data_IF_529531119683
#
_entry.id   IF_529531119683
#
_cell.length_a   1.000
_cell.length_b   1.000
_cell.length_c   1.000
_cell.angle_alpha   90.00
_cell.angle_beta   90.00
_cell.angle_gamma   90.00
#
_symmetry.space_group_name_H-M   'P 1'
#
loop_
_entity.id
_entity.type
_entity.pdbx_description
1 polymer ?
#
# COMPACT_ATOMS: atom_id res chain seq x y z
N UNK A 1 12.65 -54.11 -33.94
CA UNK A 1 11.64 -52.69 -34.99
C UNK A 1 11.26 -52.85 -34.03
N UNK A 2 10.70 -51.87 -33.42
CA UNK A 2 11.01 -49.61 -33.62
C UNK A 2 11.40 -49.21 -32.32
N UNK A 3 12.43 -48.52 -32.32
CA UNK A 3 13.15 -47.52 -32.51
C UNK A 3 11.81 -46.97 -33.49
N UNK A 4 11.61 -45.72 -32.64
CA UNK A 4 11.07 -44.61 -33.47
C UNK A 4 10.67 -43.40 -31.94
N UNK A 5 11.25 -42.33 -32.07
CA UNK A 5 11.40 -41.13 -32.38
C UNK A 5 10.08 -40.85 -31.22
N UNK A 6 10.61 -39.89 -30.23
CA UNK A 6 10.28 -38.80 -30.09
C UNK A 6 11.51 -38.01 -28.72
N UNK A 7 12.73 -37.64 -29.12
CA UNK A 7 13.22 -36.58 -28.49
C UNK A 7 13.19 -35.31 -29.56
N UNK A 8 12.49 -34.92 -29.33
CA UNK A 8 12.21 -33.34 -29.65
C UNK A 8 11.00 -32.64 -28.62
N UNK A 9 11.31 -32.65 -27.70
CA UNK A 9 10.18 -31.28 -26.91
C UNK A 9 10.90 -30.35 -26.94
N UNK A 10 10.72 -29.49 -28.14
CA UNK A 10 11.83 -28.07 -28.59
C UNK A 10 11.80 -27.14 -27.15
N UNK A 11 12.52 -27.15 -26.56
CA UNK A 11 13.02 -26.02 -25.83
C UNK A 11 12.80 -24.83 -26.78
N UNK A 12 11.44 -24.29 -26.93
CA UNK A 12 11.47 -23.40 -27.16
C UNK A 12 11.67 -21.89 -25.99
N UNK A 13 12.58 -21.91 -25.29
CA UNK A 13 12.71 -20.40 -24.46
C UNK A 13 12.18 -19.24 -25.51
N UNK A 14 11.29 -18.89 -25.60
CA UNK A 14 10.86 -17.69 -25.90
C UNK A 14 11.89 -16.76 -25.08
N UNK A 15 12.71 -16.18 -25.96
CA UNK A 15 13.35 -15.23 -25.90
C UNK A 15 12.41 -13.91 -25.56
N UNK A 16 12.26 -13.61 -24.43
CA UNK A 16 11.42 -12.70 -23.80
C UNK A 16 11.93 -11.54 -24.30
N UNK A 17 11.85 -10.12 -24.83
CA UNK A 17 11.92 -9.10 -24.99
C UNK A 17 13.08 -8.83 -23.49
N UNK A 18 14.09 -8.68 -23.49
CA UNK A 18 14.72 -8.12 -22.72
C UNK A 18 14.42 -6.74 -22.51
N UNK A 19 13.83 -6.36 -21.87
CA UNK A 19 13.66 -4.93 -21.39
C UNK A 19 14.87 -4.25 -21.00
N UNK A 20 15.44 -4.18 -22.19
CA UNK A 20 17.12 -3.25 -22.22
C UNK A 20 16.72 -1.68 -21.51
N UNK A 21 16.94 -1.58 -20.23
CA UNK A 21 16.90 -0.37 -19.91
C UNK A 21 17.34 1.13 -20.91
N UNK A 22 16.73 1.65 -21.17
CA UNK A 22 17.08 2.77 -22.01
C UNK A 22 18.79 3.40 -21.73
N UNK A 23 19.59 3.32 -22.90
CA UNK A 23 20.76 3.03 -22.06
C UNK A 23 20.94 4.44 -21.05
N UNK A 24 20.27 5.57 -21.55
CA UNK A 24 20.22 6.71 -21.18
C UNK A 24 20.10 7.29 -19.48
N UNK A 25 19.27 6.08 -18.80
CA UNK A 25 18.92 5.88 -18.31
C UNK A 25 19.53 5.51 -17.13
N UNK A 26 20.29 4.56 -17.53
CA UNK A 26 21.37 3.82 -17.07
C UNK A 26 22.46 4.63 -16.87
N UNK A 27 22.66 5.26 -17.78
CA UNK A 27 24.24 6.32 -17.40
C UNK A 27 23.76 7.57 -16.78
N UNK A 28 22.66 7.89 -16.75
CA UNK A 28 21.54 8.67 -15.65
C UNK A 28 22.31 8.41 -14.12
N UNK A 29 21.56 7.12 -14.13
CA UNK A 29 21.97 6.97 -12.47
C UNK A 29 23.41 6.74 -11.97
N UNK A 30 24.09 6.19 -12.90
CA UNK A 30 25.96 6.35 -12.58
C UNK A 30 26.17 7.05 -12.77
N UNK A 31 26.09 7.97 -13.67
CA UNK A 31 26.39 9.45 -13.13
C UNK A 31 26.30 10.31 -11.91
N UNK A 32 24.47 10.26 -11.48
CA UNK A 32 24.33 10.18 -9.80
C UNK A 32 24.60 9.71 -9.16
N UNK A 33 25.42 8.76 -9.19
CA UNK A 33 25.89 8.26 -8.31
C UNK A 33 27.33 8.43 -7.95
N UNK A 34 28.05 8.71 -9.10
CA UNK A 34 29.47 9.57 -9.15
C UNK A 34 29.13 10.96 -8.17
N UNK A 35 28.35 11.74 -8.60
CA UNK A 35 28.37 13.08 -7.84
C UNK A 35 27.99 13.02 -6.70
N UNK A 36 27.50 11.95 -6.46
CA UNK A 36 26.91 11.95 -5.01
C UNK A 36 27.72 11.22 -4.00
N UNK A 37 28.92 10.29 -4.57
CA UNK A 37 29.93 10.27 -3.94
C UNK A 37 30.97 11.15 -4.16
N UNK A 38 31.15 12.18 -5.02
CA UNK A 38 32.30 13.09 -5.07
C UNK A 38 31.29 14.43 -3.80
N UNK A 39 29.76 14.43 -3.27
CA UNK A 39 29.48 15.18 -2.19
C UNK A 39 28.34 16.11 -3.37
N UNK A 40 28.79 16.01 -4.35
CA UNK A 40 27.67 17.21 -5.29
C UNK A 40 26.45 16.23 -5.18
N UNK A 41 25.54 16.46 -4.38
CA UNK A 41 24.04 16.28 -3.77
C UNK A 41 23.26 16.15 -4.68
N UNK A 42 23.45 18.18 -5.21
CA UNK A 42 22.53 18.74 -6.28
C UNK A 42 22.65 18.06 -7.40
N UNK A 43 24.03 18.03 -7.94
CA UNK A 43 24.02 17.37 -9.21
C UNK A 43 23.33 16.18 -9.12
N UNK A 44 23.36 15.10 -8.36
CA UNK A 44 23.39 14.42 -8.15
C UNK A 44 21.82 13.49 -8.19
N UNK A 45 20.78 14.57 -7.51
CA UNK A 45 19.69 15.25 -7.74
C UNK A 45 19.61 15.04 -9.04
N UNK A 46 19.64 15.75 -9.95
CA UNK A 46 19.84 16.34 -11.03
C UNK A 46 19.81 14.99 -12.39
N UNK A 47 20.55 14.46 -12.06
CA UNK A 47 20.39 13.09 -12.67
C UNK A 47 19.88 12.08 -12.41
N UNK A 48 19.56 12.09 -10.81
CA UNK A 48 18.03 11.58 -10.92
C UNK A 48 16.68 11.46 -11.01
N UNK A 49 16.75 12.56 -11.20
CA UNK A 49 15.35 13.31 -11.66
C UNK A 49 15.12 12.95 -13.58
N UNK A 50 16.16 12.99 -13.78
CA UNK A 50 16.29 12.26 -15.46
C UNK A 50 15.78 10.61 -15.18
N UNK A 51 16.18 10.38 -14.10
CA UNK A 51 15.78 8.10 -14.07
C UNK A 51 14.27 8.62 -13.56
N UNK A 52 13.76 9.37 -12.88
CA UNK A 52 12.50 9.70 -12.48
C UNK A 52 11.77 9.84 -13.63
N UNK A 53 11.83 10.64 -14.07
CA UNK A 53 11.26 11.10 -15.36
C UNK A 53 11.24 9.98 -16.70
N UNK A 54 12.25 8.97 -16.83
CA UNK A 54 11.93 7.58 -17.42
C UNK A 54 10.79 6.95 -17.16
N UNK A 55 10.52 7.04 -15.98
CA UNK A 55 9.29 6.36 -14.92
C UNK A 55 10.39 5.17 -14.52
N UNK A 56 11.40 4.96 -14.81
CA UNK A 56 11.87 3.80 -14.26
C UNK A 56 12.19 4.66 -12.30
N UNK A 57 11.87 3.05 -11.86
CA UNK A 57 12.35 2.58 -10.47
C UNK A 57 12.38 1.53 -9.70
N UNK A 58 12.93 1.72 -8.88
CA UNK A 58 14.46 0.98 -7.71
C UNK A 58 14.25 1.38 -6.49
N UNK A 59 14.44 -0.05 -5.61
CA UNK A 59 14.99 0.65 -4.43
C UNK A 59 16.38 1.18 -4.07
N UNK A 60 17.11 0.88 -5.03
CA UNK A 60 18.50 1.32 -4.90
C UNK A 60 18.40 2.97 -5.29
N UNK A 61 17.98 3.35 -6.42
CA UNK A 61 17.02 4.73 -7.22
C UNK A 61 17.10 5.88 -5.69
N UNK A 62 15.87 4.96 -5.52
CA UNK A 62 14.89 5.97 -3.96
C UNK A 62 15.89 6.09 -2.65
N UNK A 63 17.01 4.70 -2.55
CA UNK A 63 17.53 4.75 -1.13
C UNK A 63 18.80 6.59 -1.57
N UNK A 64 19.26 7.06 -2.84
CA UNK A 64 20.22 7.24 -3.43
C UNK A 64 19.39 8.78 -3.37
N UNK A 65 18.16 8.27 -3.64
CA UNK A 65 17.60 10.05 -3.90
C UNK A 65 17.22 10.72 -2.32
N UNK A 66 16.84 9.34 -1.70
CA UNK A 66 16.74 9.84 -0.18
C UNK A 66 17.71 10.20 0.36
N UNK A 67 19.16 9.70 0.26
CA UNK A 67 20.65 9.89 1.04
C UNK A 67 20.81 11.28 0.28
N UNK A 68 20.62 11.67 -1.15
CA UNK A 68 21.00 13.35 -1.39
C UNK A 68 19.73 14.23 -0.43
N UNK A 69 19.22 13.81 -0.46
CA UNK A 69 18.27 14.97 0.18
C UNK A 69 18.13 14.78 1.59
N UNK A 70 18.72 14.30 2.08
CA UNK A 70 19.35 13.83 3.43
C UNK A 70 20.48 14.65 3.69
N UNK A 71 21.56 14.83 3.15
CA UNK A 71 22.95 15.79 2.98
C UNK A 71 22.20 16.57 2.39
N UNK A 72 21.57 17.18 2.05
CA UNK A 72 21.33 18.24 1.60
C UNK A 72 19.97 19.08 2.51
N UNK A 73 19.85 18.72 4.01
CA UNK A 73 18.58 18.88 5.04
C UNK A 73 17.68 18.54 4.41
N UNK A 74 17.03 18.28 3.11
CA UNK A 74 16.04 17.54 2.95
C UNK A 74 15.23 16.49 4.01
N UNK A 75 14.82 17.00 4.56
CA UNK A 75 14.50 16.20 5.65
C UNK A 75 13.16 15.31 4.85
N UNK A 76 12.22 16.28 5.17
CA UNK A 76 10.90 15.53 4.24
C UNK A 76 10.85 15.06 3.24
N UNK A 77 11.91 15.75 2.23
CA UNK A 77 11.96 14.58 0.94
C UNK A 77 13.19 13.73 1.54
N UNK A 78 13.90 13.11 1.94
CA UNK A 78 14.80 11.93 2.69
C UNK A 78 13.75 10.93 3.34
N UNK A 79 12.84 11.37 4.17
CA UNK A 79 11.76 10.25 4.73
C UNK A 79 11.12 9.59 3.63
N UNK A 80 10.17 10.40 2.60
CA UNK A 80 9.32 10.00 1.39
C UNK A 80 10.21 9.17 0.53
N UNK A 81 11.62 9.62 0.24
CA UNK A 81 12.16 8.47 -0.67
C UNK A 81 12.82 7.26 -0.13
N UNK A 82 13.25 7.17 1.13
CA UNK A 82 13.17 6.00 1.90
C UNK A 82 12.11 5.61 2.12
N UNK A 83 11.16 5.72 2.49
CA UNK A 83 10.10 5.49 2.36
C UNK A 83 9.54 4.24 0.93
N UNK A 84 9.82 5.19 -0.22
CA UNK A 84 9.63 4.46 -1.09
C UNK A 84 10.60 3.52 -1.45
N UNK A 85 11.89 3.21 -1.22
CA UNK A 85 13.10 2.59 -1.11
C UNK A 85 12.61 1.52 -0.25
N UNK A 86 12.19 1.49 0.95
CA UNK A 86 11.53 0.23 1.85
C UNK A 86 10.43 -0.47 1.41
N UNK A 87 9.54 0.08 0.32
CA UNK A 87 8.51 -0.76 -0.40
C UNK A 87 9.46 -2.01 -1.30
N UNK A 88 10.55 -1.56 -2.35
CA UNK A 88 11.12 -2.04 -3.19
C UNK A 88 12.87 -3.44 -3.01
N UNK A 89 12.90 -2.53 -1.53
CA UNK A 89 14.29 -3.24 -1.24
C UNK A 89 13.85 -4.11 -0.40
N UNK A 90 14.63 -5.65 0.15
CA UNK A 90 14.14 -6.71 1.34
C UNK A 90 13.66 -5.07 2.63
N UNK A 91 13.13 -6.46 3.65
CA UNK A 91 12.84 -5.42 4.94
C UNK A 91 13.65 -5.38 6.03
N UNK A 92 14.57 -6.12 6.00
CA UNK A 92 16.35 -6.62 6.67
C UNK A 92 17.02 -5.89 6.47
N UNK A 93 17.23 -4.77 5.35
CA UNK A 93 18.15 -3.96 5.28
C UNK A 93 18.76 -2.73 6.22
N UNK A 94 19.61 -3.00 7.01
CA UNK A 94 19.84 -2.80 8.09
C UNK A 94 20.27 -1.02 7.66
N UNK A 95 20.97 -0.82 6.72
CA UNK A 95 21.59 0.87 5.83
C UNK A 95 20.20 1.15 5.90
N UNK A 96 19.08 1.01 5.21
CA UNK A 96 17.73 1.71 5.15
C UNK A 96 17.17 2.05 6.45
N UNK A 97 16.82 1.04 7.17
CA UNK A 97 16.34 0.84 8.48
C UNK A 97 16.91 2.12 8.88
N UNK A 98 18.12 2.02 9.34
CA UNK A 98 19.31 3.15 9.65
C UNK A 98 19.26 4.35 9.42
N UNK A 99 19.30 4.63 8.37
CA UNK A 99 19.02 5.96 7.89
C UNK A 99 17.41 6.45 8.10
N UNK A 100 16.80 5.71 7.56
CA UNK A 100 14.88 5.97 8.34
C UNK A 100 15.09 6.52 9.45
N UNK A 101 15.40 5.61 10.82
CA UNK A 101 15.82 6.33 11.94
C UNK A 101 16.44 7.77 12.11
N UNK A 102 17.23 7.67 11.55
CA UNK A 102 18.61 8.89 11.77
C UNK A 102 17.65 10.21 11.06
N UNK A 103 16.67 9.74 10.31
CA UNK A 103 15.94 11.34 9.53
C UNK A 103 14.75 11.58 10.26
N UNK A 104 13.86 10.33 10.99
CA UNK A 104 12.75 10.83 11.41
C UNK A 104 12.82 11.11 12.70
N UNK A 105 14.25 11.17 13.58
CA UNK A 105 14.56 11.79 14.96
C UNK A 105 14.61 12.82 14.57
N UNK A 106 15.57 13.60 13.99
CA UNK A 106 15.12 14.86 13.30
C UNK A 106 13.66 15.61 12.32
N UNK A 107 13.23 15.07 12.64
CA UNK A 107 11.78 15.84 11.78
C UNK A 107 10.99 16.15 13.34
N UNK A 108 10.39 17.14 14.21
CA UNK A 108 9.49 16.63 14.76
C UNK A 108 8.04 16.33 14.52
N UNK A 109 7.53 15.21 15.17
CA UNK A 109 6.27 14.47 14.97
C UNK A 109 5.51 15.32 14.80
N UNK A 110 4.36 15.15 13.75
CA UNK A 110 3.75 15.63 13.38
C UNK A 110 2.39 15.61 14.36
N UNK A 111 2.05 16.08 15.03
CA UNK A 111 0.76 16.41 15.90
C UNK A 111 0.04 14.79 15.82
N UNK A 112 -0.24 14.68 17.01
CA UNK A 112 -1.22 13.11 16.67
C UNK A 112 -2.45 13.85 16.21
N UNK A 113 -3.02 13.15 15.26
CA UNK A 113 -4.53 13.73 14.39
C UNK A 113 -5.76 13.20 15.67
N UNK A 114 -6.04 13.93 15.58
CA UNK A 114 -7.24 13.90 17.01
C UNK A 114 -8.40 12.68 16.45
N UNK A 115 -8.03 11.58 17.65
CA UNK A 115 -8.80 10.38 16.70
C UNK A 115 -10.56 10.92 17.33
N UNK A 116 -11.68 10.71 16.11
CA UNK A 116 -12.46 10.60 16.66
C UNK A 116 -13.36 9.84 17.51
N UNK A 117 -14.12 9.89 18.05
CA UNK A 117 -15.00 8.89 18.58
C UNK A 117 -15.60 7.66 18.42
N UNK A 118 -16.10 7.48 16.63
CA UNK A 118 -16.03 7.03 16.21
C UNK A 118 -14.70 5.95 15.78
N UNK A 119 -13.43 5.94 15.65
CA UNK A 119 -12.64 5.33 15.34
C UNK A 119 -11.99 4.90 16.76
N UNK A 120 -12.05 5.44 18.15
CA UNK A 120 -11.66 4.81 19.19
C UNK A 120 -13.07 3.77 19.43
N UNK A 121 -13.99 3.63 19.44
CA UNK A 121 -14.96 2.25 19.65
C UNK A 121 -14.65 1.68 18.65
N UNK A 122 -14.83 1.67 17.35
CA UNK A 122 -14.48 0.87 16.33
C UNK A 122 -13.16 0.39 16.94
N UNK A 123 -12.12 0.48 17.04
CA UNK A 123 -10.85 0.06 17.75
C UNK A 123 -11.03 -1.06 18.42
N UNK A 124 -11.77 -0.32 19.58
CA UNK A 124 -12.31 -1.14 21.18
C UNK A 124 -13.17 -2.11 20.45
N UNK A 125 -13.85 -2.07 19.63
CA UNK A 125 -15.53 -3.40 19.30
C UNK A 125 -14.53 -4.57 18.25
N UNK A 126 -13.29 -3.68 18.12
CA UNK A 126 -12.44 -4.82 16.82
C UNK A 126 -11.23 -5.17 17.84
N UNK A 127 -10.96 -4.75 19.33
CA UNK A 127 -9.86 -5.49 20.02
C UNK A 127 -10.10 -6.72 20.28
N UNK A 128 -9.16 -7.69 19.93
CA UNK A 128 -9.03 -9.03 20.38
C UNK A 128 -9.67 -10.54 19.55
N UNK A 129 -10.63 -9.44 18.84
CA UNK A 129 -11.48 -10.58 17.86
C UNK A 129 -11.27 -10.50 16.25
N UNK A 130 -10.36 -11.68 15.79
CA UNK A 130 -10.08 -11.96 14.21
C UNK A 130 -11.13 -11.56 13.99
N UNK A 131 -11.42 -11.37 12.47
CA UNK A 131 -12.15 -11.56 11.65
C UNK A 131 -13.32 -12.82 11.26
N UNK A 132 -12.40 -13.90 11.49
CA UNK A 132 -13.26 -15.26 11.90
C UNK A 132 -14.23 -15.42 13.00
N UNK A 133 -14.10 -14.54 13.90
CA UNK A 133 -14.91 -14.60 14.93
C UNK A 133 -16.25 -13.70 15.12
N UNK A 134 -16.32 -12.86 14.02
CA UNK A 134 -17.34 -12.26 13.37
C UNK A 134 -18.51 -13.18 12.70
N UNK A 135 -17.61 -14.01 11.82
CA UNK A 135 -18.03 -14.89 10.99
C UNK A 135 -19.00 -15.67 11.83
N UNK A 136 -18.26 -16.87 12.81
CA UNK A 136 -18.74 -17.68 13.61
C UNK A 136 -20.17 -16.96 14.45
N UNK A 137 -19.40 -15.62 14.80
CA UNK A 137 -21.00 -14.77 15.99
C UNK A 137 -22.20 -14.81 14.96
N UNK A 138 -22.13 -14.51 13.49
CA UNK A 138 -23.04 -14.41 12.85
C UNK A 138 -23.76 -15.87 12.39
N UNK A 139 -23.34 -16.66 12.25
CA UNK A 139 -23.45 -17.99 12.03
C UNK A 139 -24.47 -18.45 13.14
N UNK A 140 -23.69 -18.44 14.56
CA UNK A 140 -24.22 -18.64 16.08
C UNK A 140 -25.66 -18.05 15.71
N UNK A 141 -25.78 -16.57 15.35
CA UNK A 141 -27.16 -16.00 15.69
C UNK A 141 -28.16 -16.88 14.11
N UNK A 142 -27.48 -17.02 13.29
CA UNK A 142 -28.55 -17.86 12.42
C UNK A 142 -29.03 -19.15 12.94
N UNK A 143 -28.25 -19.95 13.73
CA UNK A 143 -28.53 -21.38 13.45
C UNK A 143 -29.78 -20.82 15.03
N UNK A 144 -29.50 -20.06 15.95
CA UNK A 144 -30.32 -19.95 17.18
C UNK A 144 -31.72 -19.45 16.24
N UNK A 145 -31.70 -18.51 15.70
CA UNK A 145 -32.72 -18.33 14.82
C UNK A 145 -33.64 -19.13 14.04
N UNK A 146 -32.98 -19.91 13.45
CA UNK A 146 -33.34 -21.50 12.35
C UNK A 146 -33.72 -22.07 13.79
N UNK A 147 -33.14 -22.73 14.60
CA UNK A 147 -33.73 -23.19 15.96
C UNK A 147 -34.97 -22.70 16.81
N UNK A 148 -34.90 -22.04 17.30
CA UNK A 148 -36.26 -20.92 17.22
C UNK A 148 -37.45 -20.76 16.37
N UNK A 149 -37.33 -20.88 14.87
CA UNK A 149 -38.27 -21.15 13.78
C UNK A 149 -38.56 -22.76 13.99
N UNK A 150 -37.71 -23.45 13.67
CA UNK A 150 -37.85 -25.01 13.78
C UNK A 150 -39.11 -25.24 15.18
N UNK A 151 -38.64 -24.75 16.45
CA UNK A 151 -39.36 -25.07 17.27
C UNK A 151 -40.59 -24.31 17.53
N UNK A 152 -40.93 -23.36 17.44
CA UNK A 152 -42.75 -22.55 17.12
C UNK A 152 -43.55 -23.40 16.01
N UNK A 153 -42.98 -23.84 14.94
CA UNK A 153 -43.08 -24.59 14.03
C UNK A 153 -43.80 -26.08 13.89
N UNK A 154 -43.16 -26.66 15.18
CA UNK A 154 -43.07 -27.93 15.42
C UNK A 154 -44.41 -28.12 16.32
N UNK A 155 -44.44 -27.12 17.20
CA UNK A 155 -45.50 -26.62 17.95
C UNK A 155 -46.81 -25.92 17.66
N UNK A 156 -46.76 -25.76 16.69
CA UNK A 156 -48.05 -25.02 16.52
C UNK A 156 -48.69 -25.50 15.16
N UNK A 157 -49.86 -25.77 15.00
CA UNK A 157 -50.27 -26.19 13.84
C UNK A 157 -51.58 -25.15 12.86
N UNK A 158 -50.97 -24.57 12.30
CA UNK A 158 -51.11 -23.53 11.44
C UNK A 158 -50.91 -23.72 9.88
N UNK A 159 -51.48 -23.24 9.45
CA UNK A 159 -51.41 -23.00 7.38
C UNK A 159 -50.23 -22.09 7.35
N UNK A 160 -48.94 -23.07 6.81
CA UNK A 160 -47.56 -22.38 6.13
C UNK A 160 -47.67 -21.20 5.47
N UNK A 161 -46.84 -20.26 6.00
CA UNK A 161 -46.64 -18.70 4.90
C UNK A 161 -44.69 -18.68 5.54
N UNK A 162 -43.59 -19.95 4.93
CA UNK A 162 -42.37 -19.43 5.44
C UNK A 162 -42.32 -17.94 4.33
N UNK A 163 -41.36 -17.01 4.21
CA UNK A 163 -40.79 -15.91 3.65
C UNK A 163 -40.50 -14.83 4.29
N UNK A 164 -41.24 -14.58 5.56
CA UNK A 164 -40.41 -12.96 5.98
C UNK A 164 -39.73 -13.47 7.41
N UNK A 165 -40.11 -14.12 8.16
CA UNK A 165 -39.07 -14.48 9.50
C UNK A 165 -37.68 -14.74 9.30
N UNK A 166 -37.61 -15.95 8.03
CA UNK A 166 -36.69 -16.74 7.73
C UNK A 166 -35.57 -16.18 7.17
N UNK A 167 -35.80 -15.19 6.49
CA UNK A 167 -35.09 -14.31 5.41
C UNK A 167 -34.53 -13.09 5.83
N UNK A 168 -35.27 -12.72 7.15
CA UNK A 168 -34.91 -11.86 8.16
C UNK A 168 -33.56 -12.22 9.11
N UNK A 169 -34.30 -13.05 9.67
CA UNK A 169 -32.85 -14.10 10.34
C UNK A 169 -31.46 -13.96 9.35
N UNK A 170 -31.54 -14.67 7.93
CA UNK A 170 -30.59 -14.64 7.43
C UNK A 170 -29.66 -13.33 6.90
N UNK A 171 -30.58 -12.54 6.67
CA UNK A 171 -30.05 -11.29 6.48
C UNK A 171 -29.88 -10.42 7.94
N UNK A 172 -30.14 -10.71 8.96
CA UNK A 172 -29.32 -10.13 9.79
C UNK A 172 -27.87 -10.98 10.53
N UNK A 173 -27.89 -12.39 10.42
CA UNK A 173 -26.24 -12.87 10.17
C UNK A 173 -25.50 -12.23 9.51
N UNK A 174 -25.85 -12.49 8.34
CA UNK A 174 -24.96 -11.21 6.79
C UNK A 174 -24.88 -10.32 7.47
N UNK A 175 -25.28 -9.67 7.76
CA UNK A 175 -25.28 -8.08 8.28
C UNK A 175 -23.97 -8.04 9.22
N UNK A 176 -24.62 -8.86 10.74
CA UNK A 176 -23.72 -9.07 11.64
C UNK A 176 -21.87 -9.32 11.19
N UNK A 177 -22.31 -11.12 10.25
CA UNK A 177 -21.02 -11.26 9.74
C UNK A 177 -20.13 -9.83 8.91
N UNK A 178 -21.11 -9.31 8.00
CA UNK A 178 -20.36 -8.02 7.01
C UNK A 178 -19.88 -7.13 7.77
N UNK A 179 -20.78 -6.82 8.93
CA UNK A 179 -20.00 -5.25 9.34
C UNK A 179 -19.47 -5.91 10.59
N UNK A 180 -18.75 -6.92 11.22
CA UNK A 180 -17.48 -7.15 11.87
C UNK A 180 -16.37 -7.06 11.00
N UNK A 181 -16.43 -7.79 9.82
CA UNK A 181 -15.40 -8.21 9.09
C UNK A 181 -14.81 -6.85 8.26
N UNK A 182 -16.38 -6.15 7.99
CA UNK A 182 -15.58 -4.47 7.45
C UNK A 182 -15.02 -3.70 8.81
N UNK A 183 -15.68 -3.63 9.98
CA UNK A 183 -14.91 -3.18 11.21
C UNK A 183 -13.49 -3.46 11.57
N UNK A 184 -13.25 -4.84 11.63
CA UNK A 184 -11.89 -5.46 11.82
C UNK A 184 -10.93 -5.17 10.48
N UNK A 185 -11.14 -4.66 9.48
CA UNK A 185 -10.46 -4.50 8.15
C UNK A 185 -9.96 -3.14 8.52
N UNK A 186 -8.31 -3.37 8.02
CA UNK A 186 -7.28 -2.24 8.54
C UNK A 186 -8.08 -1.04 7.61
N UNK A 187 -7.95 0.03 8.11
CA UNK A 187 -8.26 1.20 7.67
C UNK A 187 -7.37 1.40 6.54
N UNK A 188 -7.44 2.07 5.36
CA UNK A 188 -6.20 2.09 4.16
C UNK A 188 -5.60 3.12 4.81
N UNK A 189 -6.06 4.19 6.06
CA UNK A 189 -5.21 5.61 5.53
C UNK A 189 -4.35 5.58 7.00
N UNK A 190 -3.34 4.57 6.96
CA UNK A 190 -2.16 4.49 7.25
C UNK A 190 -1.13 4.67 5.89
N UNK A 191 -1.42 5.19 5.09
CA UNK A 191 -0.93 6.17 4.15
C UNK A 191 -1.75 7.27 4.29
N UNK A 192 -1.38 8.63 5.46
CA UNK A 192 -1.41 9.81 5.27
C UNK A 192 -1.09 10.37 3.76
N UNK A 193 -1.50 10.79 3.03
CA UNK A 193 -1.34 11.69 1.75
C UNK A 193 -0.87 12.73 2.57
N UNK A 194 -0.49 13.25 2.64
CA UNK A 194 0.09 14.74 3.18
C UNK A 194 -0.08 15.62 1.59
N UNK A 195 -1.08 15.90 1.23
CA UNK A 195 -1.90 16.26 -0.16
C UNK A 195 -0.48 17.73 -0.32
N UNK A 196 0.17 17.78 -0.60
CA UNK A 196 1.30 18.75 -0.70
C UNK A 196 0.80 20.29 -0.78
N UNK A 197 1.51 21.13 -0.22
CA UNK A 197 1.52 22.08 0.01
C UNK A 197 0.90 22.60 -1.93
N UNK A 198 0.52 23.82 -2.13
CA UNK A 198 -0.46 24.22 -3.09
C UNK A 198 1.84 24.31 -4.15
N UNK A 199 1.78 24.13 -4.70
CA UNK A 199 3.12 24.43 -6.01
C UNK A 199 2.33 25.98 -6.19
N UNK A 200 2.70 26.75 -5.25
CA UNK A 200 2.85 27.97 -6.22
C UNK A 200 3.79 27.95 -7.19
N UNK A 201 2.62 28.18 -8.32
CA UNK A 201 3.24 28.14 -9.92
C UNK A 201 3.93 29.44 -9.75
N UNK A 202 5.50 29.69 -10.09
CA UNK A 202 6.41 30.34 -10.54
C UNK A 202 5.87 30.59 -11.89
N UNK A 203 5.27 31.90 -12.52
CA UNK A 203 4.72 32.40 -13.46
C UNK A 203 6.02 32.27 -14.22
N UNK A 204 6.49 31.79 -15.21
CA UNK A 204 7.44 31.94 -16.41
C UNK A 204 7.77 33.56 -16.25
N UNK A 205 8.65 33.92 -16.87
CA UNK A 205 9.31 35.36 -17.34
C UNK A 205 8.04 35.67 -18.18
N UNK A 206 7.05 36.72 -18.08
CA UNK A 206 6.56 37.59 -18.67
C UNK A 206 6.95 38.35 -20.01
N UNK A 207 7.63 37.54 -21.12
CA UNK A 207 8.06 38.36 -22.42
C UNK A 207 7.10 39.54 -22.57
N UNK A 208 7.23 40.76 -22.55
CA UNK A 208 7.00 42.23 -23.22
C UNK A 208 7.75 42.72 -22.44
N UNK A 209 8.43 43.68 -23.62
CA UNK A 209 8.45 44.18 -24.39
C UNK A 209 7.36 45.55 -23.98
N UNK A 210 8.25 46.92 -24.02
CA UNK A 210 7.80 48.44 -23.79
C UNK A 210 8.66 49.58 -23.42
N UNK A 211 9.10 50.32 -24.38
CA UNK A 211 9.70 51.64 -23.86
C UNK A 211 11.45 51.63 -23.65
#
# INVERSE_FOLDING_TARGET
MRLFVLIAGSVVFAALPTVAQPTGVRSAFETGNRRYAEGDYAGALRQYDTVLESKWASGALYYNVGGAHFRRGNMGQAVRYYEKARRLLPAESQRLQHNLSVVRSQIEAPPPVPRSFLAVARDGLTAGVPPLGYVVAGLLVYLGALAWWVHRHATTDRRFRPGAETTACLAAGLLVAGLGVWLAAPSPDGRAVALRDPLTLRAGPAARADS
#
